data_IF_427968305532
#
_entry.id   IF_427968305532
#
_cell.length_a   1.000
_cell.length_b   1.000
_cell.length_c   1.000
_cell.angle_alpha   90.00
_cell.angle_beta   90.00
_cell.angle_gamma   90.00
#
_symmetry.space_group_name_H-M   'P 1'
#
loop_
_entity.id
_entity.type
_entity.pdbx_description
1 polymer ?
#
# COMPACT_ATOMS: atom_id res chain seq x y z
N UNK A 1 -31.78 11.64 -12.45
CA UNK A 1 -30.69 11.47 -11.62
C UNK A 1 -29.86 10.27 -12.07
N UNK A 2 -29.10 9.85 -12.35
CA UNK A 2 -28.30 8.34 -12.33
C UNK A 2 -28.17 7.88 -10.84
N UNK A 3 -28.13 6.41 -10.51
CA UNK A 3 -27.87 6.21 -9.15
C UNK A 3 -26.22 6.06 -8.74
N UNK A 4 -25.77 6.65 -7.45
CA UNK A 4 -25.12 6.61 -7.12
C UNK A 4 -23.97 5.77 -7.17
N UNK A 5 -22.59 5.41 -7.80
CA UNK A 5 -22.22 4.66 -7.91
C UNK A 5 -21.09 4.04 -6.45
N UNK A 6 -21.28 2.64 -6.20
CA UNK A 6 -20.43 2.64 -5.04
C UNK A 6 -19.00 2.82 -5.10
N UNK A 7 -18.20 2.61 -5.90
CA UNK A 7 -16.88 2.66 -6.63
C UNK A 7 -16.39 3.04 -7.97
N UNK A 8 -15.45 3.56 -8.14
CA UNK A 8 -14.90 4.26 -9.42
C UNK A 8 -13.43 3.39 -9.04
N UNK A 9 -12.94 2.57 -10.19
CA UNK A 9 -11.76 1.93 -10.57
C UNK A 9 -11.03 2.86 -11.62
N UNK A 10 -10.38 3.98 -11.48
CA UNK A 10 -9.90 4.78 -12.58
C UNK A 10 -8.49 4.13 -12.61
N UNK A 11 -8.08 4.20 -14.31
CA UNK A 11 -7.18 3.61 -14.79
C UNK A 11 -7.06 2.14 -15.20
N UNK A 12 -8.05 1.59 -14.86
CA UNK A 12 -8.84 0.21 -15.17
C UNK A 12 -8.50 -0.53 -16.66
N UNK A 13 -7.77 0.04 -17.53
CA UNK A 13 -7.72 -0.10 -18.74
C UNK A 13 -6.19 -0.53 -18.19
N UNK A 14 -5.49 -0.41 -17.44
CA UNK A 14 -3.53 -0.72 -17.41
C UNK A 14 -3.71 -2.32 -16.96
N UNK A 15 -2.76 -2.52 -16.49
CA UNK A 15 -2.49 -4.35 -16.23
C UNK A 15 -2.77 -4.27 -14.93
N UNK A 16 -2.73 -3.36 -13.59
CA UNK A 16 -3.32 -3.51 -12.12
C UNK A 16 -4.77 -3.51 -12.38
N UNK A 17 -5.09 -2.18 -13.29
CA UNK A 17 -6.43 -1.60 -12.97
C UNK A 17 -7.33 -3.01 -13.74
N UNK A 18 -7.05 -3.85 -14.51
CA UNK A 18 -7.46 -5.14 -15.36
C UNK A 18 -7.90 -5.91 -14.08
N UNK A 19 -6.81 -5.97 -13.19
CA UNK A 19 -6.60 -6.97 -12.16
C UNK A 19 -7.94 -6.70 -10.95
N UNK A 20 -7.54 -5.11 -10.75
CA UNK A 20 -8.90 -5.00 -9.80
C UNK A 20 -10.05 -4.85 -10.09
N UNK A 21 -10.17 -4.72 -11.72
CA UNK A 21 -11.41 -4.54 -12.16
C UNK A 21 -12.17 -5.87 -11.97
N UNK A 22 -11.33 -7.28 -12.60
CA UNK A 22 -11.44 -8.25 -12.65
C UNK A 22 -12.15 -8.68 -11.25
N UNK A 23 -11.42 -8.86 -9.99
CA UNK A 23 -11.34 -8.90 -8.90
C UNK A 23 -13.09 -8.60 -8.13
N UNK A 24 -12.73 -6.97 -8.42
CA UNK A 24 -14.24 -6.35 -8.02
C UNK A 24 -15.61 -6.90 -8.67
N UNK A 25 -15.53 -7.51 -10.29
CA UNK A 25 -16.96 -7.93 -10.87
C UNK A 25 -17.02 -9.45 -9.90
N UNK A 26 -15.83 -9.68 -9.56
CA UNK A 26 -16.33 -11.48 -8.90
C UNK A 26 -16.90 -11.46 -7.58
N UNK A 27 -16.72 -10.14 -6.78
CA UNK A 27 -17.06 -9.73 -5.56
C UNK A 27 -18.38 -9.78 -5.25
N UNK A 28 -18.89 -11.08 -4.43
CA UNK A 28 -19.70 -11.12 -3.61
C UNK A 28 -20.42 -10.13 -3.39
N UNK A 29 -19.79 -8.69 -2.52
CA UNK A 29 -20.87 -7.91 -2.03
C UNK A 29 -20.79 -6.28 -3.14
N UNK A 30 -20.56 -6.55 -4.14
CA UNK A 30 -20.70 -5.88 -5.37
C UNK A 30 -21.56 -6.26 -6.32
N UNK A 31 -21.96 -7.70 -6.13
CA UNK A 31 -23.06 -8.55 -7.20
C UNK A 31 -24.39 -7.38 -7.42
N UNK A 32 -24.91 -6.94 -8.09
CA UNK A 32 -26.73 -6.03 -8.25
C UNK A 32 -26.22 -4.74 -8.04
N UNK A 33 -24.82 -4.47 -7.07
CA UNK A 33 -24.34 -2.51 -7.05
C UNK A 33 -23.76 -1.81 -8.20
N UNK A 34 -24.21 -0.53 -8.50
CA UNK A 34 -23.74 0.12 -9.75
C UNK A 34 -22.21 0.63 -9.27
N UNK A 35 -21.33 0.01 -10.43
CA UNK A 35 -19.62 0.55 -9.92
C UNK A 35 -19.13 1.10 -11.68
N UNK A 36 -18.25 1.79 -11.78
CA UNK A 36 -17.78 1.95 -12.97
C UNK A 36 -16.45 1.72 -13.20
N UNK A 37 -15.73 1.86 -14.30
CA UNK A 37 -14.32 1.55 -14.96
C UNK A 37 -13.99 3.05 -15.65
N UNK A 38 -12.82 3.57 -15.17
CA UNK A 38 -12.47 5.03 -15.79
C UNK A 38 -10.82 5.01 -15.92
N UNK A 39 -11.04 5.93 -17.16
CA UNK A 39 -9.72 6.24 -17.66
C UNK A 39 -9.60 7.25 -19.02
N UNK A 40 -8.61 7.16 -19.67
CA UNK A 40 -8.53 8.11 -20.41
C UNK A 40 -8.85 7.34 -22.26
N UNK A 41 -9.07 6.14 -22.39
CA UNK A 41 -9.52 5.24 -23.79
C UNK A 41 -11.13 4.68 -23.96
N UNK A 42 -11.33 5.50 -24.09
CA UNK A 42 -13.38 5.06 -24.13
C UNK A 42 -13.31 3.49 -25.04
N UNK A 43 -12.25 3.29 -26.33
CA UNK A 43 -12.48 2.02 -26.60
C UNK A 43 -12.21 1.04 -26.01
N UNK A 44 -10.94 1.31 -25.06
CA UNK A 44 -10.23 0.30 -24.50
C UNK A 44 -11.40 0.13 -23.29
N UNK A 45 -11.68 0.92 -22.42
CA UNK A 45 -13.04 1.05 -21.38
C UNK A 45 -14.31 0.11 -22.07
N UNK A 46 -14.21 0.19 -23.17
CA UNK A 46 -15.75 -0.44 -23.64
C UNK A 46 -15.35 -2.12 -23.86
N UNK A 47 -14.43 -2.36 -24.61
CA UNK A 47 -13.89 -3.57 -24.33
C UNK A 47 -13.71 -4.13 -22.92
N UNK A 48 -13.13 -3.47 -22.29
CA UNK A 48 -12.66 -3.82 -20.89
C UNK A 48 -14.41 -4.41 -19.79
N UNK A 49 -15.33 -3.28 -20.14
CA UNK A 49 -16.53 -3.34 -19.60
C UNK A 49 -17.66 -5.10 -20.61
N UNK A 50 -17.29 -4.75 -21.75
CA UNK A 50 -17.56 -6.03 -22.14
C UNK A 50 -16.69 -7.30 -21.58
N UNK A 51 -15.75 -7.45 -21.65
CA UNK A 51 -15.02 -8.94 -20.69
C UNK A 51 -15.48 -9.00 -19.34
N UNK A 52 -16.15 -7.88 -18.52
CA UNK A 52 -16.50 -7.90 -16.94
C UNK A 52 -18.15 -8.34 -17.30
N UNK A 53 -18.88 -9.69 -15.96
CA UNK A 53 -19.85 -10.00 -16.31
C UNK A 53 -20.44 -9.19 -15.42
N UNK A 54 -20.77 -7.96 -14.62
CA UNK A 54 -21.37 -7.46 -14.52
C UNK A 54 -21.42 -6.00 -15.11
N UNK A 55 -20.58 -5.45 -15.95
CA UNK A 55 -20.65 -4.55 -17.15
C UNK A 55 -20.67 -3.36 -16.51
N UNK A 56 -19.67 -2.94 -15.82
CA UNK A 56 -19.63 -1.42 -15.37
C UNK A 56 -19.89 -0.95 -15.95
N UNK A 57 -20.42 0.56 -15.91
CA UNK A 57 -20.19 1.75 -16.57
C UNK A 57 -18.99 2.05 -16.89
N UNK A 58 -19.19 2.78 -17.74
CA UNK A 58 -17.58 3.13 -18.55
C UNK A 58 -17.73 4.59 -18.46
N UNK A 59 -16.43 5.67 -17.83
CA UNK A 59 -15.99 6.89 -17.44
C UNK A 59 -14.97 7.82 -18.55
N UNK A 60 -15.15 7.67 -19.78
CA UNK A 60 -13.74 8.66 -20.43
C UNK A 60 -13.44 10.37 -19.57
N UNK A 61 -12.33 10.11 -18.71
CA UNK A 61 -11.96 11.61 -18.53
C UNK A 61 -10.83 11.21 -18.43
N UNK A 62 -10.04 12.43 -18.75
CA UNK A 62 -8.55 13.03 -18.69
C UNK A 62 -8.65 13.75 -17.60
N UNK A 63 -7.80 13.11 -16.88
CA UNK A 63 -7.14 14.01 -15.31
C UNK A 63 -6.15 15.92 -15.59
N UNK A 64 -6.36 16.35 -16.75
CA UNK A 64 -5.92 17.35 -17.43
C UNK A 64 -7.13 17.96 -17.20
N UNK A 65 -8.82 18.03 -17.14
CA UNK A 65 -9.63 18.25 -17.25
C UNK A 65 -10.42 18.39 -15.41
N UNK A 66 -10.10 19.22 -14.74
CA UNK A 66 -10.71 19.34 -13.46
C UNK A 66 -12.35 19.17 -13.79
N UNK A 67 -12.67 19.61 -14.32
CA UNK A 67 -13.95 19.71 -14.59
C UNK A 67 -14.97 18.56 -14.22
N UNK A 68 -14.51 17.67 -15.64
CA UNK A 68 -14.29 15.88 -15.71
C UNK A 68 -13.98 15.52 -14.55
N UNK A 69 -12.90 15.40 -13.91
CA UNK A 69 -12.57 15.12 -12.88
C UNK A 69 -13.52 15.43 -11.83
N UNK A 70 -13.76 16.25 -11.40
CA UNK A 70 -14.66 16.49 -10.30
C UNK A 70 -16.03 16.05 -10.65
N UNK A 71 -16.84 15.89 -12.05
CA UNK A 71 -17.99 15.66 -12.27
C UNK A 71 -17.65 14.13 -11.50
N UNK A 72 -16.73 13.49 -12.36
CA UNK A 72 -16.59 11.92 -11.99
C UNK A 72 -16.17 11.35 -10.31
N UNK A 73 -15.79 12.52 -9.87
CA UNK A 73 -15.71 11.78 -8.01
C UNK A 73 -16.97 11.93 -7.78
N UNK A 74 -17.66 13.28 -7.45
CA UNK A 74 -18.80 13.29 -6.98
C UNK A 74 -19.94 12.02 -6.95
N UNK A 75 -19.76 11.52 -8.38
CA UNK A 75 -20.52 10.03 -8.77
C UNK A 75 -20.44 8.76 -7.86
N UNK A 76 -19.08 8.58 -6.72
CA UNK A 76 -19.00 7.29 -6.28
C UNK A 76 -18.83 7.80 -4.60
N UNK A 77 -18.94 6.87 -3.57
CA UNK A 77 -18.18 6.67 -2.82
C UNK A 77 -17.01 6.93 -2.78
N UNK A 78 -16.42 5.94 -3.35
CA UNK A 78 -14.86 5.65 -3.73
C UNK A 78 -14.10 5.60 -4.64
N UNK A 79 -12.88 6.43 -5.05
CA UNK A 79 -12.10 6.45 -6.50
C UNK A 79 -11.07 5.19 -5.71
N UNK A 80 -10.89 4.19 -6.97
CA UNK A 80 -9.33 3.58 -6.78
C UNK A 80 -8.56 3.83 -8.04
N UNK A 81 -7.32 4.87 -7.52
CA UNK A 81 -6.71 4.74 -8.44
C UNK A 81 -5.79 4.35 -8.90
N UNK A 82 -5.87 3.44 -10.31
CA UNK A 82 -4.68 2.29 -11.09
C UNK A 82 -3.99 2.99 -11.59
N UNK A 83 -3.73 4.46 -12.00
CA UNK A 83 -3.13 5.23 -12.96
C UNK A 83 -1.44 5.36 -12.35
N UNK A 84 -0.65 4.24 -12.51
CA UNK A 84 0.37 4.84 -11.76
C UNK A 84 1.14 5.22 -12.78
N UNK A 85 2.37 5.96 -11.94
CA UNK A 85 3.11 7.06 -12.47
C UNK A 85 2.55 8.24 -11.28
N UNK A 86 2.08 8.51 -10.60
CA UNK A 86 1.05 9.46 -9.99
C UNK A 86 1.50 10.75 -9.97
N UNK A 87 2.97 11.46 -10.10
CA UNK A 87 4.03 12.40 -10.06
C UNK A 87 3.70 12.78 -11.01
N UNK A 88 3.44 11.95 -12.14
CA UNK A 88 3.60 12.34 -13.98
C UNK A 88 2.33 12.50 -14.58
N UNK A 89 1.14 11.64 -14.09
CA UNK A 89 -0.11 11.18 -14.86
C UNK A 89 -0.84 11.98 -14.05
N UNK A 90 -0.48 13.67 -13.61
CA UNK A 90 -1.74 14.24 -12.78
C UNK A 90 -2.06 13.68 -12.17
N UNK A 91 -1.63 12.66 -11.15
CA UNK A 91 -2.43 11.99 -9.72
C UNK A 91 -3.10 13.10 -8.94
N UNK A 92 -2.41 14.02 -8.38
CA UNK A 92 -2.68 14.92 -7.70
C UNK A 92 -4.03 15.94 -7.91
N UNK A 93 -4.85 15.70 -9.45
CA UNK A 93 -5.96 16.19 -9.67
C UNK A 93 -7.28 15.38 -8.69
N UNK A 94 -6.43 13.87 -9.02
CA UNK A 94 -8.05 12.87 -8.91
C UNK A 94 -7.94 13.10 -7.27
N UNK A 95 -6.64 13.13 -7.04
CA UNK A 95 -6.69 13.18 -5.62
C UNK A 95 -6.83 14.49 -4.64
N UNK A 96 -6.13 15.16 -5.03
CA UNK A 96 -7.56 16.67 -4.56
C UNK A 96 -8.25 16.90 -4.85
N UNK A 97 -9.73 16.61 -6.21
CA UNK A 97 -10.79 16.44 -6.35
C UNK A 97 -11.22 15.52 -5.17
N UNK A 98 -11.03 14.25 -5.13
CA UNK A 98 -11.52 13.31 -3.85
C UNK A 98 -11.62 14.00 -2.34
N UNK A 99 -10.19 14.69 -1.87
CA UNK A 99 -10.13 15.27 -0.57
C UNK A 99 -11.15 16.57 -0.49
N UNK A 100 -11.23 17.22 -2.01
CA UNK A 100 -12.41 18.30 -1.33
C UNK A 100 -13.71 17.90 -1.41
N UNK A 101 -13.96 16.87 -2.33
CA UNK A 101 -15.70 16.58 -2.49
C UNK A 101 -16.02 16.05 -1.54
N UNK A 102 -15.18 15.18 -0.70
CA UNK A 102 -15.56 14.05 0.64
C UNK A 102 -15.78 12.97 -0.15
N UNK A 103 -15.40 12.60 -1.43
CA UNK A 103 -15.13 11.04 -2.08
C UNK A 103 -14.10 10.38 -1.18
N UNK A 104 -13.93 9.08 -1.06
CA UNK A 104 -12.56 8.06 -0.54
C UNK A 104 -11.91 8.35 -1.46
N UNK A 105 -10.79 8.01 -1.62
CA UNK A 105 -9.31 7.46 -2.33
C UNK A 105 -8.37 6.38 -1.55
N UNK A 106 -7.96 5.64 -2.80
CA UNK A 106 -6.79 4.92 -2.87
C UNK A 106 -6.44 4.72 -4.11
N UNK A 107 -5.00 4.41 -3.73
CA UNK A 107 -4.05 4.21 -4.63
C UNK A 107 -2.84 3.69 -4.42
N UNK A 108 -1.69 3.09 -5.49
CA UNK A 108 -0.90 2.80 -5.34
C UNK A 108 0.74 3.04 -5.72
N UNK A 109 0.47 4.34 -5.03
CA UNK A 109 1.77 5.37 -4.91
C UNK A 109 2.98 4.54 -3.42
N UNK A 110 3.92 4.58 -4.30
CA UNK A 110 5.59 3.95 -4.16
C UNK A 110 6.42 5.39 -3.75
N UNK A 111 5.75 6.42 -4.94
CA UNK A 111 6.64 7.42 -4.87
C UNK A 111 6.49 8.49 -3.73
N UNK A 112 7.73 8.68 -2.74
CA UNK A 112 7.54 8.90 -1.53
C UNK A 112 7.82 10.55 -1.42
N UNK A 113 8.22 10.92 -2.60
CA UNK A 113 7.92 12.75 -2.35
C UNK A 113 6.91 12.79 -2.95
N UNK A 114 5.91 12.36 -3.56
CA UNK A 114 4.90 13.10 -4.17
C UNK A 114 3.90 12.22 -3.13
N UNK A 115 4.02 11.41 -2.19
CA UNK A 115 3.06 10.59 -1.09
C UNK A 115 3.03 11.94 0.11
N UNK A 116 4.52 12.42 0.13
CA UNK A 116 4.81 13.66 0.99
C UNK A 116 3.95 15.24 0.90
N UNK A 117 4.10 15.47 -0.64
CA UNK A 117 3.11 16.33 -0.90
C UNK A 117 2.01 16.24 -1.06
N UNK A 118 1.36 15.22 -1.18
CA UNK A 118 -0.25 14.80 -0.86
C UNK A 118 -0.48 15.06 0.43
N UNK A 119 0.07 14.65 1.14
CA UNK A 119 0.32 14.54 2.53
C UNK A 119 -0.06 16.20 3.52
N UNK A 120 0.82 16.81 2.94
CA UNK A 120 0.83 18.10 2.98
C UNK A 120 -0.21 19.21 2.10
N UNK A 121 0.02 18.53 1.32
CA UNK A 121 -1.31 19.42 0.79
C UNK A 121 -3.49 19.21 0.68
N UNK A 122 -2.96 18.18 1.16
CA UNK A 122 -4.60 17.34 0.94
C UNK A 122 -5.02 16.83 2.27
N UNK A 123 -4.25 17.19 3.64
CA UNK A 123 -4.66 16.07 4.89
C UNK A 123 -5.63 17.00 5.21
N UNK A 124 -5.77 18.57 5.54
CA UNK A 124 -6.71 18.98 6.24
C UNK A 124 -7.82 19.26 5.25
N UNK A 125 -8.13 19.44 4.25
CA UNK A 125 -8.74 19.53 3.32
C UNK A 125 -9.54 17.70 3.51
N UNK A 126 -8.73 16.70 3.30
CA UNK A 126 -9.75 15.91 3.22
C UNK A 126 -10.23 15.67 4.60
N UNK A 127 -9.45 16.00 5.58
CA UNK A 127 -10.45 15.97 7.05
C UNK A 127 -11.33 17.30 6.96
N UNK A 128 -11.88 18.01 6.79
CA UNK A 128 -12.75 18.77 6.60
C UNK A 128 -13.99 18.39 5.92
N UNK A 129 -13.53 17.62 4.71
CA UNK A 129 -14.90 17.35 3.94
C UNK A 129 -15.14 15.74 4.25
N UNK A 130 -14.13 14.92 5.14
CA UNK A 130 -14.81 13.95 5.39
C UNK A 130 -14.34 12.55 4.58
N UNK A 131 -13.43 13.20 3.24
CA UNK A 131 -12.67 12.45 2.67
C UNK A 131 -11.39 11.26 3.40
N UNK A 132 -11.62 10.14 3.06
CA UNK A 132 -10.55 9.02 3.61
C UNK A 132 -10.00 8.61 2.49
N UNK A 133 -8.35 9.15 2.82
CA UNK A 133 -7.23 9.28 1.69
C UNK A 133 -6.23 8.37 1.84
N UNK A 134 -6.25 6.79 1.39
CA UNK A 134 -4.90 6.17 1.43
C UNK A 134 -4.30 5.94 1.08
N UNK A 135 -3.13 6.14 0.81
CA UNK A 135 -1.98 6.22 -0.27
C UNK A 135 -1.40 4.53 -0.18
N UNK A 136 -0.91 3.77 -1.02
CA UNK A 136 0.04 2.63 -1.20
C UNK A 136 -0.91 1.54 -0.73
N UNK A 137 -2.16 1.16 -1.11
CA UNK A 137 -3.44 0.37 -0.71
C UNK A 137 -2.25 -1.11 -1.39
N UNK A 138 -1.51 -1.59 -1.27
CA UNK A 138 -0.88 -3.01 -1.87
C UNK A 138 0.40 -3.21 -0.55
N UNK A 139 1.10 -4.55 -1.09
CA UNK A 139 2.18 -4.99 0.17
C UNK A 139 2.96 -4.27 -0.18
N UNK A 140 3.28 -2.98 -0.63
CA UNK A 140 4.10 -1.90 -0.33
C UNK A 140 3.66 -1.49 1.42
N UNK A 141 2.61 -1.67 2.11
CA UNK A 141 2.31 -0.77 2.82
C UNK A 141 1.40 -1.67 3.66
N UNK A 142 0.19 -2.25 3.50
CA UNK A 142 -0.70 -2.63 4.30
C UNK A 142 -0.02 -4.30 5.05
N UNK A 143 0.84 -4.87 5.21
CA UNK A 143 0.87 -6.11 5.50
C UNK A 143 2.18 -5.12 6.87
N UNK A 144 3.11 -4.01 6.43
CA UNK A 144 3.74 -4.21 7.34
C UNK A 144 3.38 -2.84 8.00
N UNK A 145 1.99 -2.49 7.86
CA UNK A 145 1.54 -1.24 8.66
C UNK A 145 0.35 -1.70 9.42
N UNK A 146 -0.43 -2.99 8.78
CA UNK A 146 -1.52 -3.61 9.84
C UNK A 146 -1.08 -4.52 10.99
N UNK A 147 0.42 -5.23 10.25
CA UNK A 147 1.10 -6.27 11.28
C UNK A 147 1.92 -4.98 12.83
N UNK A 148 2.64 -4.07 12.38
CA UNK A 148 2.82 -2.90 13.57
C UNK A 148 1.91 -2.65 14.36
N UNK A 149 0.35 -2.17 13.90
CA UNK A 149 -0.76 -1.93 14.58
C UNK A 149 -0.79 -3.18 15.53
N UNK A 150 -0.94 -4.73 14.75
CA UNK A 150 -1.73 -5.66 16.06
C UNK A 150 -0.28 -5.91 16.61
N UNK A 151 0.78 -6.18 16.42
CA UNK A 151 1.95 -6.14 17.52
C UNK A 151 2.05 -5.13 18.56
N UNK A 152 1.54 -3.71 17.93
CA UNK A 152 1.88 -2.44 18.91
C UNK A 152 0.71 -2.53 19.93
N UNK A 153 -0.03 -3.03 19.30
CA UNK A 153 -1.66 -2.89 20.35
C UNK A 153 -1.77 -3.99 21.03
N UNK A 154 -1.41 -5.49 20.81
CA UNK A 154 -0.49 -5.96 21.85
C UNK A 154 0.05 -5.43 23.50
N UNK A 155 0.89 -4.53 23.33
CA UNK A 155 1.85 -4.42 24.35
C UNK A 155 1.01 -2.86 24.92
N UNK A 156 -0.17 -2.71 24.57
CA UNK A 156 -0.43 -1.01 24.57
C UNK A 156 -0.73 -0.63 26.46
N UNK A 157 -0.89 -1.87 27.38
CA UNK A 157 -1.14 -1.85 28.53
C UNK A 157 0.13 -0.95 29.35
N UNK A 158 1.39 -0.62 28.76
CA UNK A 158 2.46 -0.54 29.29
C UNK A 158 2.61 1.61 28.36
N UNK A 159 2.11 2.21 29.10
CA UNK A 159 1.81 3.69 28.11
C UNK A 159 3.54 4.56 28.23
N UNK A 160 4.55 4.23 29.49
CA UNK A 160 5.85 4.77 29.18
C UNK A 160 7.12 3.95 29.07
N UNK A 161 6.44 3.32 28.21
CA UNK A 161 7.92 2.68 27.53
C UNK A 161 8.07 2.43 26.12
N UNK A 162 9.84 2.71 26.10
CA UNK A 162 10.20 2.48 24.58
C UNK A 162 9.81 1.40 23.61
N UNK A 163 8.79 1.17 22.94
CA UNK A 163 8.50 -0.02 22.06
C UNK A 163 9.05 -0.22 20.94
N UNK A 164 10.35 -1.27 20.74
CA UNK A 164 10.70 -1.49 19.33
C UNK A 164 10.02 -2.64 18.64
N UNK A 165 9.82 -2.28 17.28
CA UNK A 165 8.84 -2.78 16.52
C UNK A 165 9.79 -3.21 15.25
N UNK A 166 9.93 -4.71 15.07
CA UNK A 166 10.43 -5.01 13.89
C UNK A 166 9.79 -5.89 13.04
N UNK A 167 9.68 -5.47 12.02
CA UNK A 167 9.08 -6.23 10.37
C UNK A 167 10.12 -7.32 9.74
N UNK A 168 10.18 -8.63 10.05
CA UNK A 168 10.75 -9.62 9.14
C UNK A 168 10.03 -10.38 8.14
N UNK A 169 10.15 -10.01 6.52
CA UNK A 169 10.25 -10.47 5.66
C UNK A 169 10.63 -11.85 5.45
N UNK A 170 9.85 -13.33 5.42
CA UNK A 170 10.55 -14.32 5.86
C UNK A 170 10.34 -15.82 4.95
N UNK A 171 9.33 -15.03 3.88
CA UNK A 171 8.95 -15.10 2.42
C UNK A 171 8.23 -14.02 1.39
N UNK A 172 8.72 -14.03 0.42
CA UNK A 172 8.49 -13.12 -0.85
C UNK A 172 8.42 -13.67 -2.20
N UNK A 173 7.57 -14.61 -2.63
CA UNK A 173 8.10 -14.70 -4.22
C UNK A 173 6.31 -14.11 -5.10
N UNK A 174 7.22 -13.67 -6.00
CA UNK A 174 6.57 -13.11 -6.88
C UNK A 174 7.37 -11.89 -7.72
N UNK A 175 6.74 -10.96 -8.77
CA UNK A 175 7.54 -9.89 -9.39
C UNK A 175 7.55 -8.46 -9.09
N UNK A 176 8.72 -8.01 -9.66
CA UNK A 176 8.24 -6.54 -9.71
C UNK A 176 7.38 -6.36 -10.48
N UNK A 177 6.54 -5.36 -9.83
CA UNK A 177 6.03 -4.36 -10.77
C UNK A 177 6.52 -4.07 -11.89
N UNK A 178 6.34 -3.41 -12.81
CA UNK A 178 6.40 -2.78 -14.12
C UNK A 178 5.84 -0.86 -13.46
N UNK A 179 5.02 -1.22 -12.65
CA UNK A 179 5.13 0.63 -11.58
C UNK A 179 5.66 0.66 -10.23
N UNK A 180 6.73 -0.21 -9.71
CA UNK A 180 7.35 -0.17 -8.71
C UNK A 180 8.62 -0.18 -9.63
N UNK A 181 9.42 -0.52 -10.84
CA UNK A 181 10.45 0.12 -11.96
C UNK A 181 10.05 1.54 -12.23
N UNK A 182 9.11 1.71 -12.54
CA UNK A 182 8.51 3.37 -13.21
C UNK A 182 8.73 4.08 -11.90
N UNK A 183 8.00 4.04 -10.49
CA UNK A 183 8.12 4.73 -9.37
C UNK A 183 9.29 4.72 -9.04
N UNK A 184 10.38 3.81 -8.89
CA UNK A 184 11.96 4.20 -9.00
C UNK A 184 12.84 4.97 -9.95
N UNK A 185 12.34 5.02 -10.69
CA UNK A 185 12.79 6.11 -11.74
C UNK A 185 12.17 7.47 -11.74
N UNK A 186 10.93 8.05 -11.53
CA UNK A 186 10.37 8.80 -11.17
C UNK A 186 11.05 9.74 -10.25
N UNK A 187 11.45 8.89 -9.23
CA UNK A 187 12.53 9.22 -7.54
C UNK A 187 13.57 9.98 -8.29
N UNK A 188 14.41 8.88 -8.78
CA UNK A 188 15.19 9.03 -9.32
C UNK A 188 15.58 10.43 -10.51
N UNK A 189 14.56 10.78 -11.01
CA UNK A 189 14.22 12.08 -11.90
C UNK A 189 13.67 13.40 -11.10
N UNK A 190 12.94 12.63 -9.60
CA UNK A 190 12.79 13.89 -8.67
C UNK A 190 14.11 14.67 -8.24
N UNK A 191 15.48 13.56 -7.83
CA UNK A 191 16.40 13.81 -7.25
C UNK A 191 16.86 14.74 -8.36
N UNK A 192 17.05 14.02 -9.63
CA UNK A 192 18.12 15.29 -10.29
C UNK A 192 17.69 16.61 -10.76
N UNK A 193 16.35 16.63 -10.47
CA UNK A 193 15.44 18.25 -10.76
C UNK A 193 15.56 19.07 -9.82
N UNK A 194 15.43 17.84 -8.11
CA UNK A 194 15.92 18.83 -6.80
C UNK A 194 14.25 18.66 -6.19
N UNK A 195 13.60 18.25 -6.78
CA UNK A 195 12.05 18.14 -6.60
C UNK A 195 12.25 17.11 -5.26
N UNK A 196 13.36 16.13 -5.21
CA UNK A 196 13.67 15.39 -4.18
C UNK A 196 14.82 15.24 -3.53
N UNK A 197 15.25 16.16 -2.92
CA UNK A 197 16.45 16.58 -1.79
C UNK A 197 16.90 15.62 -1.12
N UNK A 198 18.39 15.37 -0.70
CA UNK A 198 19.19 14.56 0.02
C UNK A 198 18.39 14.61 1.49
N UNK A 199 18.03 15.96 1.93
CA UNK A 199 17.14 15.53 3.18
C UNK A 199 15.99 15.14 3.30
N UNK A 200 15.21 15.50 2.23
CA UNK A 200 13.95 14.29 2.17
C UNK A 200 14.37 13.08 2.04
N UNK A 201 15.37 12.53 1.34
CA UNK A 201 15.28 11.40 1.18
C UNK A 201 15.52 10.22 2.50
N UNK A 202 16.58 11.13 3.54
CA UNK A 202 17.22 10.78 4.20
C UNK A 202 16.32 10.79 5.55
N UNK A 203 14.80 11.63 5.22
CA UNK A 203 13.85 12.09 6.47
C UNK A 203 13.20 10.37 6.69
N UNK A 204 13.10 9.59 7.83
CA UNK A 204 12.63 8.79 8.11
C UNK A 204 11.10 9.17 7.91
N UNK A 205 10.80 10.20 9.01
CA UNK A 205 9.05 11.13 9.29
C UNK A 205 8.52 11.87 7.88
N UNK A 206 8.78 11.78 6.94
CA UNK A 206 8.66 12.54 5.18
C UNK A 206 7.48 12.83 5.34
N UNK A 207 7.20 11.32 5.53
CA UNK A 207 5.32 11.15 5.30
C UNK A 207 4.51 11.66 7.04
N UNK A 208 5.20 11.89 8.05
CA UNK A 208 4.31 12.33 9.06
C UNK A 208 4.16 13.59 9.75
N UNK A 209 3.18 14.23 10.12
CA UNK A 209 2.44 15.77 10.28
C UNK A 209 4.53 16.65 10.87
N UNK A 210 4.54 17.33 10.54
CA UNK A 210 5.58 18.17 11.45
C UNK A 210 4.53 19.05 12.23
N UNK A 211 4.59 18.23 13.56
CA UNK A 211 4.37 19.12 14.62
C UNK A 211 5.50 20.05 15.42
N UNK A 212 4.87 21.12 16.02
CA UNK A 212 6.15 21.81 16.33
C UNK A 212 6.03 21.87 17.90
N UNK A 213 6.97 20.97 18.50
CA UNK A 213 7.52 19.85 19.62
C UNK A 213 7.47 18.49 19.71
N UNK A 214 7.49 18.17 18.15
CA UNK A 214 8.35 16.92 17.78
C UNK A 214 9.75 17.07 17.30
N UNK A 215 10.81 17.67 18.24
CA UNK A 215 12.19 17.55 17.63
C UNK A 215 12.44 16.84 16.48
N UNK A 216 12.35 17.34 14.95
CA UNK A 216 12.72 16.91 14.04
C UNK A 216 13.82 15.94 14.20
N UNK A 217 14.37 15.08 14.83
CA UNK A 217 14.77 14.15 15.20
C UNK A 217 16.47 14.17 14.51
N UNK A 218 16.92 15.18 15.33
CA UNK A 218 18.76 14.92 15.45
C UNK A 218 18.99 14.01 14.22
N UNK A 219 19.94 14.04 13.45
CA UNK A 219 20.40 13.06 12.59
C UNK A 219 21.23 12.03 13.30
N UNK A 220 21.38 12.47 14.86
CA UNK A 220 21.43 10.97 15.70
C UNK A 220 20.58 10.22 16.10
N UNK A 221 19.30 10.47 15.69
CA UNK A 221 18.17 9.01 15.88
C UNK A 221 18.38 8.48 14.80
N UNK A 222 18.48 9.18 13.84
CA UNK A 222 18.58 9.24 12.01
C UNK A 222 19.33 8.09 12.01
N UNK A 223 20.82 8.01 13.14
CA UNK A 223 21.89 7.15 12.72
C UNK A 223 21.83 5.58 12.80
N UNK A 224 20.45 5.65 13.38
CA UNK A 224 19.94 3.83 13.67
C UNK A 224 19.08 3.47 11.90
N UNK A 225 19.10 4.75 10.89
CA UNK A 225 19.00 4.32 9.72
C UNK A 225 19.78 4.26 8.88
N UNK A 226 21.25 5.06 8.67
CA UNK A 226 21.99 5.04 8.06
C UNK A 226 22.90 3.50 7.87
N UNK A 227 23.00 3.01 9.62
CA UNK A 227 23.56 1.93 9.67
C UNK A 227 22.90 0.69 9.05
N UNK A 228 21.48 0.60 8.84
CA UNK A 228 20.32 -0.17 8.38
C UNK A 228 21.53 -1.41 6.94
N UNK A 229 22.33 -0.99 6.52
CA UNK A 229 23.13 -1.89 5.01
C UNK A 229 23.50 -2.81 5.33
N UNK A 230 23.89 -2.83 7.07
CA UNK A 230 24.89 -3.75 7.21
C UNK A 230 24.00 -5.00 7.58
N UNK A 231 24.61 -6.35 7.11
CA UNK A 231 23.44 -7.37 7.88
C UNK A 231 24.03 -7.26 9.30
N UNK A 232 22.59 -8.00 10.17
CA UNK A 232 22.73 -8.35 11.65
C UNK A 232 22.29 -9.97 11.64
N UNK A 233 22.50 -10.32 12.48
CA UNK A 233 21.69 -11.79 13.03
C UNK A 233 20.97 -11.85 13.85
N UNK A 234 19.82 -12.12 13.84
CA UNK A 234 18.58 -12.50 14.52
C UNK A 234 18.78 -13.98 15.18
N UNK A 235 18.49 -14.20 16.22
CA UNK A 235 18.63 -15.89 16.70
C UNK A 235 17.57 -16.83 16.11
N UNK A 236 16.23 -15.68 15.88
CA UNK A 236 15.23 -16.81 15.10
C UNK A 236 15.54 -17.10 13.65
N UNK A 237 15.67 -15.97 13.12
CA UNK A 237 15.49 -15.79 11.49
C UNK A 237 17.36 -15.84 11.16
N UNK A 238 18.37 -16.18 12.24
CA UNK A 238 19.72 -15.93 11.19
C UNK A 238 20.44 -14.63 11.17
N UNK A 239 20.72 -14.36 9.83
CA UNK A 239 21.23 -13.36 9.10
C UNK A 239 20.55 -13.03 8.53
N UNK A 240 20.34 -11.60 9.06
CA UNK A 240 19.16 -10.65 8.17
C UNK A 240 19.52 -9.16 7.56
N UNK A 241 18.83 -8.80 6.62
CA UNK A 241 19.56 -7.77 6.06
C UNK A 241 18.31 -6.53 5.89
N UNK A 242 18.71 -5.39 4.87
CA UNK A 242 17.59 -4.31 4.83
C UNK A 242 16.41 -4.81 3.41
N UNK A 243 15.73 -4.80 4.06
CA UNK A 243 14.17 -5.07 3.20
C UNK A 243 14.07 -4.30 2.04
N UNK A 244 14.08 -4.47 0.46
CA UNK A 244 13.91 -3.49 -0.87
C UNK A 244 12.88 -2.39 -0.48
N UNK A 245 11.87 -2.77 -0.04
CA UNK A 245 10.74 -2.03 0.44
C UNK A 245 10.61 -0.99 1.52
N UNK A 246 11.60 -1.53 2.48
CA UNK A 246 11.97 -1.04 3.71
C UNK A 246 11.68 1.01 3.65
N UNK A 247 12.63 1.58 2.87
CA UNK A 247 11.97 2.88 2.96
C UNK A 247 10.67 3.51 2.69
N UNK A 248 9.81 2.74 1.64
CA UNK A 248 8.27 2.71 1.38
C UNK A 248 7.63 2.42 2.74
N UNK A 249 7.76 1.31 3.16
CA UNK A 249 6.70 0.66 4.14
C UNK A 249 7.60 1.29 5.28
N UNK A 250 8.62 1.62 6.13
CA UNK A 250 8.94 1.82 7.10
C UNK A 250 7.98 3.35 7.85
N UNK A 251 8.16 4.67 5.76
CA UNK A 251 7.66 5.58 6.85
C UNK A 251 6.17 5.63 6.64
N UNK A 252 5.44 4.70 5.90
CA UNK A 252 3.66 4.25 6.22
C UNK A 252 3.67 4.05 7.98
N UNK A 253 4.16 3.16 8.42
CA UNK A 253 4.41 2.40 9.75
C UNK A 253 4.92 3.50 11.00
N UNK A 254 5.50 4.62 10.34
CA UNK A 254 5.76 5.52 11.35
C UNK A 254 4.68 6.77 11.36
N UNK A 255 4.53 6.89 10.28
CA UNK A 255 3.12 7.77 10.20
C UNK A 255 1.81 7.37 11.00
N UNK A 256 2.01 5.88 10.66
CA UNK A 256 0.75 5.38 11.86
C UNK A 256 1.06 5.57 12.86
N UNK A 257 2.06 5.51 13.74
CA UNK A 257 2.79 5.38 14.67
C UNK A 257 2.74 7.09 15.60
N UNK A 258 2.83 8.34 14.74
CA UNK A 258 2.95 9.23 14.92
C UNK A 258 1.07 10.12 15.02
N UNK A 259 0.44 9.22 14.06
CA UNK A 259 -0.80 9.57 14.15
C UNK A 259 -1.83 9.04 15.26
N UNK A 260 -1.17 7.84 15.86
CA UNK A 260 -1.39 7.21 17.26
C UNK A 260 -1.41 8.04 18.28
N UNK A 261 -0.24 9.17 17.96
CA UNK A 261 0.78 9.88 19.33
C UNK A 261 1.47 9.06 19.95
N UNK A 262 2.19 7.56 19.40
CA UNK A 262 2.97 6.67 19.93
C UNK A 262 4.33 6.85 19.71
N UNK A 263 4.84 7.84 18.61
CA UNK A 263 6.52 8.26 18.39
C UNK A 263 6.93 8.63 19.06
N UNK A 264 7.07 9.15 20.56
CA UNK A 264 7.97 9.35 21.18
C UNK A 264 8.70 8.22 21.66
N UNK A 265 8.32 6.97 22.02
CA UNK A 265 8.54 5.99 22.53
C UNK A 265 8.76 4.94 21.51
N UNK A 266 8.31 4.68 20.48
CA UNK A 266 7.81 3.52 19.56
C UNK A 266 9.09 3.63 18.19
N UNK A 267 9.76 2.46 17.80
CA UNK A 267 10.62 2.77 16.50
C UNK A 267 10.06 1.35 15.73
N UNK A 268 10.38 1.68 14.72
CA UNK A 268 10.09 0.68 13.55
C UNK A 268 11.74 0.16 12.76
N UNK A 269 11.48 -0.44 12.41
CA UNK A 269 12.68 -1.48 11.52
C UNK A 269 12.13 -2.60 10.67
N UNK A 270 12.54 -2.66 9.32
CA UNK A 270 12.02 -3.48 8.18
C UNK A 270 13.53 -4.53 7.68
N UNK A 271 13.55 -5.60 8.08
CA UNK A 271 14.06 -6.51 7.21
C UNK A 271 13.55 -7.93 6.12
N UNK A 272 14.34 -8.53 5.77
CA UNK A 272 14.36 -9.74 5.00
C UNK A 272 15.41 -10.96 5.60
N UNK A 273 15.10 -12.02 5.71
CA UNK A 273 16.37 -12.86 5.23
C UNK A 273 17.54 -13.36 4.61
N UNK A 274 18.70 -13.31 4.59
CA UNK A 274 19.41 -13.83 3.52
C UNK A 274 19.16 -14.84 2.29
N UNK A 275 18.76 -15.76 3.08
CA UNK A 275 17.62 -16.89 2.73
C UNK A 275 16.63 -16.42 1.28
N UNK A 276 16.15 -15.52 1.92
CA UNK A 276 14.91 -14.67 0.91
C UNK A 276 15.37 -14.01 -0.09
N UNK A 277 16.95 -13.16 0.05
CA UNK A 277 17.65 -12.24 -1.44
C UNK A 277 18.19 -13.17 -2.07
N UNK A 278 18.69 -14.50 -1.14
CA UNK A 278 19.33 -15.88 -2.22
C UNK A 278 18.42 -16.18 -3.22
N UNK A 279 17.21 -16.28 -3.01
CA UNK A 279 16.05 -16.69 -3.87
C UNK A 279 15.47 -15.61 -4.67
N UNK A 280 15.62 -14.72 -3.99
CA UNK A 280 15.22 -13.17 -5.26
C UNK A 280 16.31 -13.34 -6.07
N UNK A 281 17.17 -13.35 -6.12
CA UNK A 281 18.80 -12.65 -6.78
C UNK A 281 18.88 -14.33 -7.43
N UNK A 282 18.02 -15.14 -7.32
CA UNK A 282 18.28 -16.67 -7.97
C UNK A 282 17.21 -16.60 -8.90
N UNK A 283 16.35 -15.74 -8.87
CA UNK A 283 14.99 -15.56 -9.35
C UNK A 283 14.97 -14.38 -10.35
N UNK A 284 15.60 -13.21 -10.57
CA UNK A 284 16.60 -12.50 -10.88
C UNK A 284 17.20 -12.89 -11.71
N UNK A 285 18.30 -13.71 -11.69
CA UNK A 285 19.22 -14.45 -12.39
C UNK A 285 18.98 -15.20 -13.66
N UNK A 286 17.57 -16.15 -12.94
CA UNK A 286 16.88 -17.38 -13.59
C UNK A 286 15.97 -16.52 -14.99
N UNK A 287 15.95 -15.29 -14.62
CA UNK A 287 15.01 -14.42 -15.45
C UNK A 287 16.06 -13.57 -16.46
N UNK A 288 17.38 -13.66 -16.48
CA UNK A 288 18.41 -12.81 -16.93
C UNK A 288 18.76 -14.15 -18.05
N UNK A 289 18.28 -15.12 -18.10
CA UNK A 289 18.67 -15.99 -19.15
C UNK A 289 17.62 -16.23 -19.83
N UNK A 290 16.42 -15.58 -19.34
CA UNK A 290 14.83 -15.86 -20.24
C UNK A 290 14.21 -17.02 -20.12
N UNK A 291 14.42 -17.33 -19.35
CA UNK A 291 13.38 -19.19 -19.04
C UNK A 291 13.20 -19.71 -17.01
N UNK A 292 12.08 -19.37 -16.79
CA UNK A 292 11.59 -19.91 -15.76
C UNK A 292 10.23 -21.22 -15.79
N UNK A 293 10.65 -22.21 -15.82
CA UNK A 293 9.64 -23.27 -15.77
C UNK A 293 8.94 -23.43 -17.41
N UNK A 294 9.87 -23.06 -18.05
CA UNK A 294 10.13 -23.48 -19.51
C UNK A 294 9.25 -22.33 -20.38
N UNK A 295 8.75 -21.16 -19.68
CA UNK A 295 8.03 -20.12 -20.67
C UNK A 295 8.96 -18.75 -20.48
N UNK A 296 9.01 -18.15 -21.76
CA UNK A 296 10.15 -17.08 -21.95
C UNK A 296 9.51 -15.95 -21.02
N UNK A 297 10.29 -15.71 -20.37
CA UNK A 297 9.93 -14.03 -19.50
C UNK A 297 10.64 -12.64 -20.15
N UNK A 298 9.57 -12.02 -20.18
CA UNK A 298 10.13 -10.36 -21.27
C UNK A 298 11.07 -9.69 -20.02
N UNK A 299 12.11 -9.60 -19.69
CA UNK A 299 13.28 -8.81 -19.21
C UNK A 299 12.68 -7.54 -18.92
N UNK A 300 12.10 -6.83 -19.82
CA UNK A 300 11.36 -5.53 -19.57
C UNK A 300 9.55 -5.83 -19.62
N UNK A 301 8.93 -5.68 -18.87
CA UNK A 301 7.44 -5.29 -19.07
C UNK A 301 7.36 -4.23 -19.90
N UNK A 302 6.77 -4.26 -21.19
CA UNK A 302 6.42 -3.60 -22.01
C UNK A 302 5.14 -3.05 -20.73
N UNK A 303 4.85 -1.29 -21.56
CA UNK A 303 3.54 -0.89 -20.38
C UNK A 303 2.17 -1.25 -20.70
N UNK A 304 1.23 -2.01 -19.29
CA UNK A 304 0.26 -2.94 -20.05
C UNK A 304 0.36 -4.80 -19.84
N UNK A 305 1.69 -4.99 -19.77
CA UNK A 305 1.98 -6.11 -19.69
C UNK A 305 2.69 -6.40 -18.53
N UNK A 306 2.40 -7.82 -17.67
CA UNK A 306 2.43 -8.47 -16.41
C UNK A 306 3.52 -9.80 -16.51
N UNK A 307 3.06 -10.12 -15.40
CA UNK A 307 3.78 -11.80 -14.84
C UNK A 307 3.10 -12.85 -15.70
N UNK A 308 3.29 -14.14 -15.99
CA UNK A 308 2.84 -15.06 -16.42
C UNK A 308 1.44 -15.25 -15.24
N UNK A 309 0.59 -15.93 -15.97
CA UNK A 309 -0.83 -15.94 -14.90
C UNK A 309 -0.61 -17.24 -13.80
N UNK A 310 0.33 -17.99 -13.72
CA UNK A 310 0.65 -19.08 -12.65
C UNK A 310 1.54 -18.47 -11.38
N UNK A 311 2.39 -16.92 -12.08
CA UNK A 311 3.09 -16.51 -11.01
C UNK A 311 2.26 -15.57 -9.69
N UNK A 312 1.06 -15.01 -10.80
CA UNK A 312 0.27 -14.32 -10.14
C UNK A 312 -0.73 -14.94 -9.24
N UNK A 313 -0.82 -16.32 -9.34
CA UNK A 313 -1.65 -17.27 -8.42
C UNK A 313 -0.68 -17.64 -7.72
N UNK A 314 0.33 -18.79 -7.92
CA UNK A 314 1.00 -19.01 -7.36
C UNK A 314 2.12 -18.57 -6.37
N UNK A 315 2.55 -16.91 -6.60
CA UNK A 315 3.19 -16.70 -5.51
C UNK A 315 2.76 -16.03 -4.20
N UNK A 316 3.62 -15.45 -3.13
CA UNK A 316 2.95 -15.02 -1.86
C UNK A 316 3.90 -14.40 -1.23
N UNK A 317 3.94 -14.00 -0.08
CA UNK A 317 4.22 -13.24 0.77
C UNK A 317 4.43 -13.51 2.42
N UNK A 318 5.43 -13.32 3.30
CA UNK A 318 5.01 -13.53 4.97
C UNK A 318 6.03 -12.37 5.10
N UNK A 319 5.25 -11.79 6.31
CA UNK A 319 6.14 -11.15 7.44
C UNK A 319 5.79 -11.43 8.84
N UNK A 320 6.93 -11.27 9.48
CA UNK A 320 6.77 -11.61 11.39
C UNK A 320 7.04 -10.23 11.47
N UNK A 321 6.06 -9.93 12.56
CA UNK A 321 6.23 -8.65 13.25
C UNK A 321 6.53 -8.80 14.55
N UNK A 322 7.99 -8.41 15.09
CA UNK A 322 7.54 -8.53 16.70
C UNK A 322 7.73 -6.96 17.42
N UNK A 323 6.69 -6.79 18.34
CA UNK A 323 6.97 -5.39 19.32
C UNK A 323 7.46 -6.24 20.16
N UNK A 324 8.57 -5.17 21.06
CA UNK A 324 9.55 -5.61 22.13
C UNK A 324 9.27 -4.45 23.16
N UNK A 325 9.05 -4.79 24.38
CA UNK A 325 9.03 -3.73 25.39
C UNK A 325 9.39 -4.62 26.56
N UNK A 326 10.38 -4.14 27.50
CA UNK A 326 10.42 -4.47 28.61
C UNK A 326 10.54 -5.69 28.87
N UNK A 327 11.11 -6.92 28.54
CA UNK A 327 11.11 -8.13 28.19
C UNK A 327 9.68 -8.43 28.19
N UNK A 328 8.51 -7.96 27.77
CA UNK A 328 7.25 -8.57 27.09
C UNK A 328 7.55 -8.72 25.74
N UNK A 329 6.78 -9.51 24.59
CA UNK A 329 7.21 -9.70 23.07
C UNK A 329 5.61 -9.96 22.51
N UNK A 330 5.07 -8.96 21.64
CA UNK A 330 4.47 -10.05 20.94
C UNK A 330 4.41 -9.89 19.50
N UNK A 331 4.06 -11.12 19.24
CA UNK A 331 4.34 -10.99 17.60
C UNK A 331 3.34 -11.16 16.88
N UNK A 332 3.32 -11.05 15.88
CA UNK A 332 2.23 -11.06 14.62
C UNK A 332 3.06 -11.59 13.54
N UNK A 333 2.27 -12.37 13.07
CA UNK A 333 2.27 -13.29 11.72
C UNK A 333 1.67 -12.76 10.56
N UNK A 334 1.85 -12.13 9.63
CA UNK A 334 1.20 -12.23 7.96
C UNK A 334 1.35 -12.89 7.61
N UNK A 335 0.39 -13.16 6.27
CA UNK A 335 0.85 -14.21 5.10
C UNK A 335 -0.43 -13.87 3.92
N UNK A 336 0.10 -13.77 2.86
CA UNK A 336 -0.92 -13.83 1.92
C UNK A 336 -0.45 -14.67 0.51
N UNK A 337 -1.78 -15.04 0.02
CA UNK A 337 -1.25 -15.75 -1.30
C UNK A 337 -1.57 -14.67 -2.35
N UNK A 338 -0.76 -15.00 -3.62
CA UNK A 338 -0.59 -14.58 -5.03
C UNK A 338 0.72 -13.46 -4.89
N UNK A 339 1.10 -13.60 -6.51
CA UNK A 339 2.53 -12.14 -6.53
C UNK A 339 2.07 -11.03 -5.80
N UNK A 340 3.25 -11.03 -4.72
CA UNK A 340 3.44 -9.75 -4.00
C UNK A 340 2.96 -8.03 -4.73
N UNK A 341 3.92 -7.76 -6.03
CA UNK A 341 3.72 -7.25 -7.18
C UNK A 341 2.44 -6.72 -7.90
N UNK A 342 1.43 -8.01 -8.29
CA UNK A 342 0.37 -7.66 -9.13
C UNK A 342 -0.79 -8.64 -8.01
N UNK A 343 -0.89 -9.79 -7.72
CA UNK A 343 -1.70 -10.54 -7.63
C UNK A 343 -2.11 -10.27 -6.26
N UNK A 344 -0.87 -10.26 -5.43
CA UNK A 344 -1.99 -9.87 -4.19
C UNK A 344 -2.34 -8.27 -3.83
N UNK A 345 -1.71 -7.53 -4.15
CA UNK A 345 -1.80 -6.18 -3.92
C UNK A 345 -3.12 -5.82 -5.12
N UNK A 346 -3.45 -6.36 -6.01
CA UNK A 346 -4.59 -5.83 -7.24
C UNK A 346 -5.86 -6.18 -6.09
N UNK A 347 -5.99 -7.33 -5.29
CA UNK A 347 -6.75 -7.94 -4.30
C UNK A 347 -6.96 -6.92 -3.29
N UNK A 348 -5.49 -6.69 -2.52
CA UNK A 348 -5.76 -5.84 -1.18
C UNK A 348 -6.31 -4.34 -1.33
N UNK A 349 -6.14 -3.67 -2.98
CA UNK A 349 -6.54 -2.20 -3.06
C UNK A 349 -7.69 -2.46 -3.84
N UNK A 350 -8.13 -3.72 -4.31
CA UNK A 350 -9.60 -3.82 -4.23
C UNK A 350 -10.57 -4.00 -2.79
N UNK A 351 -10.14 -4.83 -2.02
CA UNK A 351 -10.51 -4.82 -0.86
C UNK A 351 -10.78 -3.74 0.36
N UNK A 352 -9.91 -3.18 0.25
CA UNK A 352 -9.24 -1.16 0.55
C UNK A 352 -10.66 -0.46 0.09
N UNK A 353 -10.40 -0.38 -1.32
CA UNK A 353 -11.84 0.09 -1.81
C UNK A 353 -13.54 -0.21 -1.46
N UNK A 354 -13.38 -1.51 -1.40
CA UNK A 354 -14.51 -2.50 -0.96
C UNK A 354 -15.21 -1.98 1.01
N UNK A 355 -13.93 -2.10 1.05
CA UNK A 355 -13.80 -1.50 2.89
C UNK A 355 -14.40 0.05 2.72
N UNK A 356 -13.52 0.92 2.15
CA UNK A 356 -13.90 2.21 2.56
C UNK A 356 -15.58 2.37 1.80
N UNK A 357 -15.85 1.39 0.86
CA UNK A 357 -17.56 1.87 0.38
C UNK A 357 -18.32 0.94 1.20
N UNK A 358 -18.24 0.37 1.57
CA UNK A 358 -19.22 -0.58 2.81
C UNK A 358 -19.19 -0.56 3.68
N UNK A 359 -18.13 -0.64 4.31
CA UNK A 359 -17.74 -1.02 5.97
C UNK A 359 -18.39 -0.25 6.87
N UNK A 360 -18.45 -0.19 8.10
CA UNK A 360 -18.42 0.71 9.17
C UNK A 360 -17.04 1.29 9.52
N UNK A 361 -16.86 2.25 9.35
CA UNK A 361 -15.76 2.68 9.79
C UNK A 361 -15.74 4.14 11.42
N UNK A 362 -16.73 3.46 12.04
CA UNK A 362 -16.91 3.97 13.40
C UNK A 362 -16.25 3.46 14.26
N UNK A 363 -15.19 2.67 14.06
CA UNK A 363 -14.16 2.46 15.13
C UNK A 363 -13.09 2.59 14.35
N UNK A 364 -12.27 3.44 13.87
CA UNK A 364 -11.56 3.80 13.14
C UNK A 364 -11.01 4.75 13.73
N UNK A 365 -9.45 5.31 14.05
CA UNK A 365 -8.64 5.81 15.02
C UNK A 365 -9.20 7.22 14.46
N UNK A 366 -9.22 7.79 13.12
CA UNK A 366 -9.26 8.74 12.15
C UNK A 366 -10.53 8.41 11.65
N UNK A 367 -11.50 9.77 11.41
CA UNK A 367 -12.50 9.76 10.50
C UNK A 367 -12.52 10.20 8.94
N UNK A 368 -11.30 10.92 9.11
CA UNK A 368 -10.97 11.36 7.97
C UNK A 368 -9.64 12.19 7.72
N UNK A 369 -8.95 12.48 6.67
CA UNK A 369 -7.86 13.05 6.18
C UNK A 369 -6.71 12.04 5.33
N UNK A 370 -5.77 12.27 5.11
CA UNK A 370 -4.69 11.64 4.36
C UNK A 370 -4.03 10.45 5.49
N UNK A 371 -4.54 8.96 5.27
CA UNK A 371 -4.55 8.09 6.39
C UNK A 371 -3.36 7.33 5.84
N UNK A 372 -3.15 6.18 6.93
CA UNK A 372 -2.62 4.98 6.68
C UNK A 372 -3.42 3.63 6.56
N UNK A 373 -3.33 2.69 6.34
CA UNK A 373 -3.93 1.60 6.19
C UNK A 373 -4.51 1.00 8.05
N UNK A 374 -4.02 1.44 8.42
CA UNK A 374 -4.08 0.86 10.20
C UNK A 374 -5.13 2.14 11.09
N UNK A 375 -4.55 3.35 10.20
CA UNK A 375 -5.03 4.69 11.26
C UNK A 375 -6.30 4.77 10.81
N UNK A 376 -6.85 4.69 9.09
CA UNK A 376 -7.62 5.36 8.75
C UNK A 376 -8.82 3.60 8.63
N UNK A 377 -8.22 2.58 8.84
CA UNK A 377 -9.81 1.33 8.45
C UNK A 377 -8.95 0.40 10.29
N UNK A 378 -7.75 0.23 10.41
CA UNK A 378 -7.64 -1.09 11.15
C UNK A 378 -8.41 -1.84 11.34
N UNK A 379 -9.02 -2.06 12.66
CA UNK A 379 -9.11 -3.58 12.41
C UNK A 379 -10.44 -4.37 11.41
N UNK A 380 -10.85 -2.92 11.18
CA UNK A 380 -12.10 -3.00 10.00
C UNK A 380 -11.30 -3.98 8.63
N UNK A 381 -10.17 -3.07 8.46
CA UNK A 381 -9.50 -3.37 6.83
C UNK A 381 -8.65 -5.47 7.40
N UNK A 382 -8.25 -5.35 9.02
CA UNK A 382 -7.90 -6.89 9.35
C UNK A 382 -9.04 -7.55 8.68
N UNK A 383 -10.11 -7.28 9.36
CA UNK A 383 -11.34 -8.61 9.35
C UNK A 383 -11.59 -8.74 7.85
N UNK A 384 -11.77 -7.71 7.04
CA UNK A 384 -12.21 -7.81 5.40
C UNK A 384 -11.22 -8.61 4.92
N UNK A 385 -9.76 -8.55 5.32
CA UNK A 385 -8.76 -8.99 4.26
C UNK A 385 -8.74 -10.58 4.64
N UNK A 386 -8.86 -10.62 6.24
CA UNK A 386 -9.11 -12.05 6.20
C UNK A 386 -10.10 -13.33 5.76
N UNK A 387 -11.39 -12.29 5.65
CA UNK A 387 -12.65 -12.97 5.11
C UNK A 387 -12.57 -12.64 3.22
N UNK A 388 -11.92 -12.38 3.10
CA UNK A 388 -11.39 -12.24 1.26
C UNK A 388 -11.17 -13.50 1.04
N UNK A 389 -12.23 -13.88 -0.07
CA UNK A 389 -11.63 -15.13 -1.08
C UNK A 389 -12.54 -16.44 -0.03
N UNK A 390 -12.87 -16.09 0.76
CA UNK A 390 -13.54 -17.24 1.68
C UNK A 390 -12.77 -17.55 2.67
N UNK A 391 -11.80 -16.72 3.44
CA UNK A 391 -10.85 -16.59 4.23
C UNK A 391 -9.26 -17.41 3.79
N UNK A 392 -9.44 -17.51 2.18
CA UNK A 392 -7.85 -18.12 1.68
C UNK A 392 -6.88 -17.05 1.14
N UNK A 393 -7.34 -15.23 1.50
CA UNK A 393 -6.78 -14.86 0.94
C UNK A 393 -5.12 -13.81 1.81
N UNK A 394 -5.86 -13.62 2.81
CA UNK A 394 -4.64 -13.11 3.46
C UNK A 394 -4.97 -13.53 5.04
N UNK A 395 -3.70 -14.07 6.37
CA UNK A 395 -3.82 -14.55 7.45
C UNK A 395 -3.15 -13.88 8.40
N UNK A 396 -3.96 -13.49 9.25
CA UNK A 396 -3.08 -12.98 10.80
C UNK A 396 -3.16 -13.45 11.73
N UNK A 397 -1.61 -13.98 12.40
CA UNK A 397 -1.79 -15.17 13.22
C UNK A 397 -1.21 -13.95 14.38
N UNK A 398 -2.04 -13.86 15.59
CA UNK A 398 -1.27 -13.41 16.96
C UNK A 398 -0.29 -14.32 17.83
N UNK A 399 0.50 -13.90 18.11
CA UNK A 399 1.13 -14.76 19.43
C UNK A 399 1.31 -13.73 20.64
N UNK A 400 1.03 -14.12 21.48
CA UNK A 400 1.70 -13.09 22.99
C UNK A 400 1.85 -14.50 23.77
N UNK A 401 3.13 -14.46 23.76
CA UNK A 401 4.31 -14.95 24.32
C UNK A 401 3.88 -15.02 26.44
N UNK A 402 3.46 -16.20 26.60
CA UNK A 402 3.13 -16.49 28.40
C UNK A 402 4.18 -15.44 28.86
N UNK A 403 3.30 -14.56 30.36
CA UNK A 403 4.73 -14.74 30.90
C UNK A 403 5.35 -15.18 31.79
N UNK A 404 6.58 -15.94 31.63
CA UNK A 404 7.59 -16.01 32.17
C UNK A 404 7.84 -15.67 33.85
#
# INVERSE_FOLDING_TARGET
>A
MREPLILIVYGATGFTGRLVSKYLDSHPELRGKPWAVAGRNQSKLADLAVELRSRPETICVDLEDNTEVIKMVLRASVVINCAGLYSENNGAALLGACAREGTHYTDLAGEGFWQAEMVETFHDIAKDSGAKVILGGGVDSIPSDLGAFIAAEALSSEPDHRVKIRGIYTHYTGSFSGGTLNSARATSRARRSGKFSDTMEADPYLLSPRTSGVETHSPATASGMSQEFSWSFDWSHGAIMKFFMAPINARVVRRSIVLRNQHQNTSYSECTTISMWIRLLAMWVSRGFGYFKGEPIKLKPVSGEGPPSWLLRDGGFEIEVTARIKGKIAETRISGQGDPGYGATSKMLAELGVCLALDDHSSSLHKAGVLTPSTGLGHTLILRLSKAQGGNFMHFNKTIPEKN
#
